data_IF_584230741620
#
_entry.id   IF_584230741620
#
_cell.length_a   1.000
_cell.length_b   1.000
_cell.length_c   1.000
_cell.angle_alpha   90.00
_cell.angle_beta   90.00
_cell.angle_gamma   90.00
#
_symmetry.space_group_name_H-M   'P 1'
#
loop_
_entity.id
_entity.type
_entity.pdbx_description
1 polymer ?
#
# COMPACT_ATOMS: atom_id res chain seq x y z
N UNK A 1 -21.99 4.92 -4.84
CA UNK A 1 -21.73 4.53 -3.51
C UNK A 1 -20.37 4.65 -2.52
N UNK A 2 -18.65 4.82 -3.40
CA UNK A 2 -17.83 5.05 -2.85
C UNK A 2 -17.43 6.08 -2.31
N UNK A 3 -18.23 7.45 -3.59
CA UNK A 3 -17.82 8.94 -2.73
C UNK A 3 -18.90 8.87 -1.61
N UNK A 4 -19.84 8.62 -1.81
CA UNK A 4 -21.03 8.79 -0.37
C UNK A 4 -20.31 8.62 0.99
N UNK A 5 -19.71 7.04 0.97
CA UNK A 5 -18.92 6.93 2.05
C UNK A 5 -17.83 7.38 2.31
N UNK A 6 -16.97 7.50 1.32
CA UNK A 6 -16.14 8.41 1.86
C UNK A 6 -16.12 10.23 2.04
N UNK A 7 -17.12 10.49 1.44
CA UNK A 7 -17.42 12.06 2.40
C UNK A 7 -18.32 11.92 3.67
N UNK A 8 -19.17 10.70 4.03
CA UNK A 8 -19.73 10.85 5.46
C UNK A 8 -18.85 9.95 6.13
N UNK A 9 -17.77 9.18 6.18
CA UNK A 9 -16.49 8.84 6.87
C UNK A 9 -15.76 10.37 7.43
N UNK A 10 -15.12 11.08 6.21
CA UNK A 10 -14.41 12.05 6.45
C UNK A 10 -15.27 13.06 7.33
N UNK A 11 -16.44 13.83 6.88
CA UNK A 11 -17.36 14.46 7.54
C UNK A 11 -17.66 14.00 9.29
N UNK A 12 -17.73 13.04 9.10
CA UNK A 12 -17.46 12.26 10.86
C UNK A 12 -15.77 11.95 11.65
N UNK A 13 -15.11 11.68 10.54
CA UNK A 13 -13.98 11.86 11.51
C UNK A 13 -13.40 13.40 11.72
N UNK A 14 -14.01 14.51 11.48
CA UNK A 14 -14.09 15.88 11.21
C UNK A 14 -12.18 16.25 10.94
N UNK A 15 -11.84 16.77 11.93
CA UNK A 15 -10.17 16.93 11.87
C UNK A 15 -9.05 16.24 11.76
N UNK A 16 -9.55 14.35 12.08
CA UNK A 16 -8.77 13.45 11.99
C UNK A 16 -8.61 13.20 10.57
N UNK A 17 -7.54 12.94 10.16
CA UNK A 17 -7.51 12.41 8.79
C UNK A 17 -7.93 10.61 8.34
N UNK A 18 -8.11 10.79 7.25
CA UNK A 18 -8.85 9.62 6.93
C UNK A 18 -8.34 8.94 5.83
N UNK A 19 -7.87 7.04 5.94
CA UNK A 19 -7.24 6.70 4.90
C UNK A 19 -7.67 5.91 4.71
N UNK A 20 -7.75 5.24 3.31
CA UNK A 20 -8.51 4.49 2.90
C UNK A 20 -8.00 2.96 2.36
N UNK A 21 -7.89 1.80 2.85
CA UNK A 21 -6.83 0.78 1.96
C UNK A 21 -7.56 0.02 1.20
N UNK A 22 -6.97 -0.01 -0.20
CA UNK A 22 -7.68 -0.55 -1.49
C UNK A 22 -7.24 -2.59 -1.38
N UNK A 23 -8.15 -3.21 -2.12
CA UNK A 23 -8.02 -4.20 -2.56
C UNK A 23 -7.66 -4.49 -3.84
N UNK A 24 -6.14 -5.23 -3.30
CA UNK A 24 -5.21 -6.01 -4.96
C UNK A 24 -6.16 -6.15 -5.74
N UNK A 25 -7.00 -6.94 -6.02
CA UNK A 25 -8.16 -7.39 -7.24
C UNK A 25 -8.91 -6.17 -7.70
N UNK A 26 -8.51 -5.14 -7.83
CA UNK A 26 -9.36 -4.28 -8.84
C UNK A 26 -8.84 -4.36 -9.99
N UNK A 27 -9.54 -3.59 -10.89
CA UNK A 27 -8.66 -3.03 -12.03
C UNK A 27 -8.15 -1.94 -12.39
N UNK A 28 -7.34 -1.55 -13.36
CA UNK A 28 -6.71 -0.94 -13.31
C UNK A 28 -7.59 0.97 -13.39
N UNK A 29 -8.48 0.85 -14.20
CA UNK A 29 -9.54 1.71 -14.48
C UNK A 29 -10.45 1.57 -12.65
N UNK A 30 -10.43 1.06 -12.22
CA UNK A 30 -11.60 1.07 -10.70
C UNK A 30 -10.56 1.95 -9.68
N UNK A 31 -8.98 1.28 -10.01
CA UNK A 31 -8.37 2.31 -9.47
C UNK A 31 -8.06 4.16 -9.71
N UNK A 32 -8.33 3.95 -11.26
CA UNK A 32 -8.30 5.59 -11.19
C UNK A 32 -9.35 6.23 -10.99
N UNK A 33 -10.53 5.41 -11.25
CA UNK A 33 -11.95 6.43 -10.47
C UNK A 33 -11.78 6.04 -9.02
N UNK A 34 -11.27 5.31 -8.06
CA UNK A 34 -10.88 5.66 -6.81
C UNK A 34 -10.32 6.49 -6.39
N UNK A 35 -9.10 6.78 -6.91
CA UNK A 35 -8.18 8.06 -6.46
C UNK A 35 -8.74 9.14 -6.56
N UNK A 36 -9.66 9.56 -7.95
CA UNK A 36 -10.35 10.50 -8.08
C UNK A 36 -11.26 10.62 -6.71
N UNK A 37 -12.27 9.54 -6.75
CA UNK A 37 -13.06 9.80 -5.53
C UNK A 37 -12.54 10.42 -4.38
N UNK A 38 -11.56 9.44 -4.04
CA UNK A 38 -10.70 10.04 -2.75
C UNK A 38 -10.22 11.75 -2.85
N UNK A 39 -9.05 12.15 -4.10
CA UNK A 39 -9.00 13.63 -3.93
C UNK A 39 -10.38 14.36 -3.87
N UNK A 40 -11.55 14.24 -4.52
CA UNK A 40 -12.69 14.70 -3.94
C UNK A 40 -12.96 15.39 -2.75
N UNK A 41 -13.40 14.20 -1.88
CA UNK A 41 -13.86 13.40 -0.75
C UNK A 41 -12.90 14.08 0.49
N UNK A 42 -11.52 14.30 0.15
CA UNK A 42 -10.39 14.94 1.10
C UNK A 42 -10.16 13.44 1.82
N UNK A 43 -10.23 12.51 1.09
CA UNK A 43 -9.03 11.39 1.64
C UNK A 43 -7.58 12.07 1.68
N UNK A 44 -7.12 11.45 3.46
CA UNK A 44 -5.67 12.01 2.63
C UNK A 44 -4.96 11.14 2.04
N UNK A 45 -4.82 9.78 2.36
CA UNK A 45 -3.79 8.81 1.98
C UNK A 45 -4.53 7.63 1.52
N UNK A 46 -4.40 7.06 0.72
CA UNK A 46 -4.71 5.24 0.20
C UNK A 46 -3.77 4.55 0.67
N UNK A 47 -3.62 3.22 1.15
CA UNK A 47 -3.13 1.87 1.82
C UNK A 47 -3.01 0.90 0.67
N UNK A 48 -2.18 0.76 -0.51
CA UNK A 48 -2.09 -0.04 -1.40
C UNK A 48 -1.09 -1.29 -0.69
N UNK A 49 -1.50 -2.74 -0.52
CA UNK A 49 -3.20 -3.30 -0.55
C UNK A 49 -3.50 -3.96 0.65
N UNK A 50 -4.72 -4.05 0.60
CA UNK A 50 -5.27 -5.31 1.56
C UNK A 50 -4.48 -6.99 1.04
N UNK A 51 -5.50 -8.13 1.30
CA UNK A 51 -4.81 -9.43 1.02
C UNK A 51 -5.08 -9.34 -0.01
N UNK A 52 -4.86 -10.69 -0.79
CA UNK A 52 -5.24 -10.97 -2.46
C UNK A 52 -6.41 -12.62 -2.27
N UNK A 53 -7.57 -12.10 -2.74
CA UNK A 53 -8.64 -13.48 -2.41
C UNK A 53 -7.95 -14.49 -2.16
N UNK A 54 -8.23 -15.49 -1.99
CA UNK A 54 -7.38 -16.81 -2.17
C UNK A 54 -8.05 -18.01 -0.88
N UNK A 55 -7.78 -18.98 -1.52
CA UNK A 55 -7.68 -20.48 -0.37
C UNK A 55 -6.25 -20.76 -0.28
N UNK A 56 -6.40 -20.72 1.07
CA UNK A 56 -4.43 -21.12 1.82
C UNK A 56 -4.52 -23.02 0.79
N UNK A 57 -3.50 -22.62 0.05
CA UNK A 57 -2.96 -23.98 0.13
C UNK A 57 -2.92 -25.43 1.46
N UNK A 58 -3.55 -26.37 1.10
CA UNK A 58 -3.69 -27.25 2.00
C UNK A 58 -5.11 -26.94 3.07
N UNK A 59 -5.77 -26.59 2.55
CA UNK A 59 -6.67 -26.19 4.10
C UNK A 59 -8.10 -25.88 3.06
N UNK A 60 -9.42 -25.90 3.50
CA UNK A 60 -10.60 -25.51 3.30
C UNK A 60 -10.81 -24.08 3.58
N UNK A 61 -10.16 -23.58 4.15
CA UNK A 61 -10.07 -22.19 4.82
C UNK A 61 -9.50 -21.29 3.76
N UNK A 62 -10.95 -20.11 3.52
CA UNK A 62 -10.79 -19.07 3.03
C UNK A 62 -10.54 -17.64 3.70
N UNK A 63 -9.26 -17.63 3.44
CA UNK A 63 -8.45 -16.35 3.76
C UNK A 63 -7.62 -15.91 3.22
N UNK A 64 -7.39 -14.64 3.36
CA UNK A 64 -6.91 -13.85 2.30
C UNK A 64 -5.34 -14.09 1.75
N UNK A 65 -4.46 -14.11 1.23
CA UNK A 65 -2.82 -14.33 1.11
C UNK A 65 -2.09 -13.05 1.21
N UNK A 66 -1.42 -12.47 1.76
CA UNK A 66 -0.10 -11.45 1.96
C UNK A 66 1.08 -11.98 1.99
N UNK A 67 2.27 -11.76 2.37
CA UNK A 67 3.55 -11.77 2.41
C UNK A 67 4.35 -11.77 0.61
N UNK A 68 4.79 -12.69 0.85
CA UNK A 68 5.55 -12.73 -0.72
C UNK A 68 4.52 -13.07 -1.96
N UNK A 69 3.19 -13.74 -1.85
CA UNK A 69 2.15 -13.89 -2.88
C UNK A 69 1.86 -12.54 -3.40
N UNK A 70 1.88 -11.41 -2.06
CA UNK A 70 1.13 -10.68 -2.15
C UNK A 70 2.31 -9.11 -3.07
N UNK A 71 3.23 -9.57 -2.62
CA UNK A 71 4.47 -8.34 -3.68
C UNK A 71 4.73 -7.87 -4.50
N UNK A 72 4.47 -9.02 -5.36
CA UNK A 72 4.17 -7.90 -6.96
C UNK A 72 3.22 -7.70 -7.58
N UNK A 73 2.30 -7.76 -6.99
CA UNK A 73 0.74 -7.62 -7.00
C UNK A 73 0.47 -6.26 -6.24
N UNK A 74 0.89 -5.83 -5.43
CA UNK A 74 1.07 -4.92 -4.62
C UNK A 74 2.15 -3.62 -4.98
N UNK A 75 2.94 -3.55 -5.37
CA UNK A 75 3.92 -3.09 -5.92
C UNK A 75 3.69 -2.67 -7.32
N UNK A 76 2.60 -3.42 -8.48
CA UNK A 76 2.57 -2.85 -9.51
C UNK A 76 0.95 -2.05 -9.18
N UNK A 77 0.39 -2.25 -7.97
CA UNK A 77 -1.02 -1.19 -7.50
C UNK A 77 0.17 0.02 -7.05
N UNK A 78 0.86 0.16 -6.58
CA UNK A 78 1.19 1.10 -5.88
C UNK A 78 1.53 1.89 -7.25
N UNK A 79 2.64 1.56 -8.01
CA UNK A 79 2.53 2.07 -8.81
C UNK A 79 1.76 2.94 -9.92
N UNK A 80 0.74 2.02 -10.29
CA UNK A 80 -0.43 2.13 -10.67
C UNK A 80 -0.96 3.64 -10.34
N UNK A 81 -1.14 3.53 -9.11
CA UNK A 81 -1.64 4.73 -8.07
C UNK A 81 -0.62 5.97 -8.25
N UNK A 82 0.52 6.02 -8.13
CA UNK A 82 1.59 7.09 -8.27
C UNK A 82 1.43 7.40 -9.59
N UNK A 83 1.33 6.82 -10.77
CA UNK A 83 1.49 7.12 -12.28
C UNK A 83 -0.40 8.19 -12.36
N UNK A 84 -1.26 7.64 -12.25
CA UNK A 84 -2.14 8.51 -11.77
C UNK A 84 -2.37 9.75 -11.05
N UNK A 85 -1.83 9.96 -9.67
CA UNK A 85 -2.03 10.91 -8.76
C UNK A 85 -0.51 11.75 -9.54
N UNK A 86 0.03 11.61 -10.20
CA UNK A 86 1.23 12.78 -10.62
C UNK A 86 0.57 13.27 -12.28
N UNK A 87 0.20 11.89 -12.86
CA UNK A 87 -0.82 12.64 -13.87
C UNK A 87 -1.90 13.88 -13.97
N UNK A 88 -2.46 13.57 -12.39
CA UNK A 88 -3.54 14.54 -12.36
C UNK A 88 -3.68 15.53 -11.19
N UNK A 89 -2.26 15.49 -10.99
CA UNK A 89 -1.47 16.22 -9.75
C UNK A 89 -2.48 16.41 -8.59
N UNK A 90 -2.89 14.81 -7.85
CA UNK A 90 -3.58 14.87 -6.91
C UNK A 90 -2.75 14.72 -5.49
N UNK A 91 -3.49 15.01 -4.60
CA UNK A 91 -2.97 15.51 -3.26
C UNK A 91 -2.71 14.04 -2.26
N UNK A 92 -3.55 12.93 -2.72
CA UNK A 92 -3.64 11.86 -1.87
C UNK A 92 -2.68 11.21 -1.68
N UNK A 93 -1.68 10.63 -0.71
CA UNK A 93 -0.62 10.37 -0.11
C UNK A 93 -0.64 8.46 -0.84
N UNK A 94 0.29 7.92 -1.19
CA UNK A 94 0.47 6.44 -1.32
C UNK A 94 1.06 5.98 -0.18
N UNK A 95 0.33 4.54 0.36
CA UNK A 95 1.23 4.01 1.20
C UNK A 95 1.20 2.52 0.65
N UNK A 96 2.63 1.85 0.70
CA UNK A 96 2.69 0.58 0.16
C UNK A 96 2.61 -0.19 1.03
N UNK A 97 1.92 -1.75 1.03
CA UNK A 97 1.26 -2.47 2.21
C UNK A 97 1.21 -3.74 1.15
N UNK A 98 2.02 -5.07 1.59
CA UNK A 98 2.09 -6.41 1.11
C UNK A 98 3.45 -6.56 0.51
N UNK A 99 3.85 -7.85 1.37
CA UNK A 99 4.75 -8.86 1.54
C UNK A 99 6.73 -7.69 1.04
N UNK A 100 6.53 -6.97 1.77
CA UNK A 100 7.36 -6.13 2.72
C UNK A 100 8.70 -6.83 3.26
N UNK A 101 9.64 -7.39 2.85
CA UNK A 101 10.33 -8.22 3.78
C UNK A 101 12.19 -7.81 4.03
N UNK A 102 12.57 -6.90 3.66
CA UNK A 102 14.07 -6.51 3.70
C UNK A 102 14.27 -5.09 2.80
N UNK A 103 15.40 -4.54 3.08
CA UNK A 103 15.52 -2.83 2.75
C UNK A 103 15.27 -2.74 1.17
N UNK A 104 15.83 -4.06 0.47
CA UNK A 104 15.65 -4.37 -1.36
C UNK A 104 14.32 -3.71 -1.30
N UNK A 105 12.95 -4.73 -0.81
CA UNK A 105 11.11 -4.76 -1.03
C UNK A 105 11.54 -2.56 -0.43
N UNK A 106 11.72 -2.27 0.70
CA UNK A 106 11.41 -1.15 1.01
C UNK A 106 11.89 0.24 -0.36
N UNK A 107 13.08 -0.02 -0.36
CA UNK A 107 13.68 0.40 -2.10
C UNK A 107 12.47 0.44 -3.01
N UNK A 108 12.22 -0.94 -3.41
CA UNK A 108 11.16 -0.58 -4.79
C UNK A 108 10.01 -0.12 -4.29
N UNK A 109 9.44 -0.27 -3.09
CA UNK A 109 8.01 0.16 -3.11
C UNK A 109 8.10 2.24 -2.73
N UNK A 110 9.62 2.53 -2.13
CA UNK A 110 9.61 4.00 -2.32
C UNK A 110 10.05 4.73 -3.86
N UNK A 111 10.54 4.00 -4.45
CA UNK A 111 10.82 3.97 -5.62
C UNK A 111 9.42 4.22 -7.31
N UNK A 112 8.83 3.08 -5.82
CA UNK A 112 7.51 3.25 -6.98
C UNK A 112 6.52 4.49 -6.85
N UNK A 113 7.11 5.11 -5.60
CA UNK A 113 5.92 6.44 -5.67
C UNK A 113 5.59 5.86 -4.59
N UNK A 114 5.17 4.88 -3.15
CA UNK A 114 4.94 4.88 -2.20
C UNK A 114 5.55 6.07 -1.06
N UNK A 115 4.82 6.96 -0.67
CA UNK A 115 5.58 8.01 0.88
C UNK A 115 6.23 6.70 1.72
N UNK A 116 5.77 5.71 2.47
CA UNK A 116 6.06 4.83 3.26
C UNK A 116 5.11 3.83 2.81
N UNK A 117 5.50 2.63 3.98
CA UNK A 117 5.56 1.42 4.01
C UNK A 117 4.67 0.71 5.26
N UNK A 118 3.93 -0.41 5.15
CA UNK A 118 3.30 -0.91 6.13
C UNK A 118 4.02 -2.37 6.51
N UNK A 119 4.19 -2.88 7.27
CA UNK A 119 4.72 -4.31 7.64
C UNK A 119 4.09 -4.97 8.52
N UNK A 120 3.79 -6.67 7.79
CA UNK A 120 3.21 -7.80 8.88
C UNK A 120 3.65 -8.47 8.36
N UNK A 121 3.89 -9.47 7.55
CA UNK A 121 4.16 -10.77 7.38
C UNK A 121 5.96 -10.54 7.66
N UNK A 122 6.62 -9.91 7.61
CA UNK A 122 8.00 -9.47 8.42
C UNK A 122 8.28 -10.07 9.97
N UNK A 123 6.78 -9.29 10.44
CA UNK A 123 6.68 -9.01 12.07
C UNK A 123 6.72 -10.55 12.24
N UNK A 124 5.99 -11.44 11.63
CA UNK A 124 5.92 -13.16 11.74
C UNK A 124 6.86 -13.98 11.26
N UNK A 125 7.78 -13.44 10.33
CA UNK A 125 8.70 -14.88 10.22
C UNK A 125 10.01 -13.66 10.47
N UNK A 126 10.35 -12.90 10.79
CA UNK A 126 11.56 -11.94 10.88
C UNK A 126 11.45 -11.37 12.63
N UNK A 127 10.14 -11.36 13.17
CA UNK A 127 10.02 -10.93 14.18
C UNK A 127 10.31 -9.41 14.74
N UNK A 128 9.97 -9.10 15.70
CA UNK A 128 9.23 -7.52 15.98
C UNK A 128 9.96 -6.57 15.43
N UNK A 129 11.54 -6.71 15.55
CA UNK A 129 12.44 -5.85 15.29
C UNK A 129 12.80 -5.79 13.79
N UNK A 130 11.66 -6.30 12.60
CA UNK A 130 11.64 -6.71 11.56
C UNK A 130 12.18 -4.90 10.62
N UNK A 131 10.55 -4.07 11.16
CA UNK A 131 10.73 -2.83 10.72
C UNK A 131 12.13 -1.78 10.80
N UNK A 132 12.89 -2.32 12.17
CA UNK A 132 13.98 -1.99 11.98
C UNK A 132 15.39 -2.29 11.26
N UNK A 133 15.26 -3.65 11.16
CA UNK A 133 16.48 -4.53 10.46
C UNK A 133 16.00 -3.97 9.06
N UNK A 134 15.02 -4.06 8.58
CA UNK A 134 14.79 -3.57 7.18
C UNK A 134 15.00 -2.14 6.70
N UNK A 135 14.72 -1.18 7.49
CA UNK A 135 15.18 0.80 7.56
C UNK A 135 16.79 -0.06 7.41
N UNK A 136 17.43 -0.59 8.36
CA UNK A 136 18.96 -0.77 8.27
C UNK A 136 19.19 -0.91 7.27
N UNK A 137 18.94 -2.02 6.57
CA UNK A 137 19.16 -2.74 5.08
C UNK A 137 18.83 -1.97 4.01
N UNK A 138 17.76 -0.80 3.93
CA UNK A 138 17.65 0.07 2.93
C UNK A 138 18.45 1.41 3.16
N UNK A 139 18.91 1.55 4.52
CA UNK A 139 19.82 2.37 4.34
C UNK A 139 21.40 2.15 4.05
N UNK A 140 21.86 1.11 4.47
CA UNK A 140 22.78 0.72 3.38
C UNK A 140 23.02 0.85 2.02
N UNK A 141 21.89 0.20 1.10
CA UNK A 141 21.75 0.37 0.13
C UNK A 141 21.97 1.83 -0.67
N UNK A 142 21.46 2.65 0.02
CA UNK A 142 21.12 4.14 -0.46
C UNK A 142 23.05 4.55 -0.33
N UNK A 143 23.74 4.00 0.74
CA UNK A 143 25.14 3.92 0.91
C UNK A 143 25.78 3.37 -0.34
N UNK A 144 25.52 2.30 -0.67
CA UNK A 144 26.48 1.59 -1.87
C UNK A 144 26.19 2.38 -3.27
N UNK A 145 25.05 2.93 -3.66
CA UNK A 145 24.66 3.47 -4.77
C UNK A 145 25.22 4.60 -4.99
N UNK A 146 25.73 5.56 -3.55
CA UNK A 146 26.63 6.55 -4.09
C UNK A 146 28.68 6.81 -4.24
N UNK A 147 28.39 5.70 -4.23
CA UNK A 147 29.99 5.43 -4.55
C UNK A 147 30.38 5.30 -5.93
#
# INVERSE_FOLDING_TARGET
MASAVCAATVERAGTVPVWVKVSPDLGDTQYDSLLEVFEDNGVRAVVATNTLPGIVPSTDIRAGAGGKRLYERALSVVLRLYAVRERRSYSVDIVGCGGVMNGVDLRAYLDAGALAVQVWSALVFRGPFAPEDITREYLEILKEGQS
#
